data_IF_765822996611
#
_entry.id   IF_765822996611
#
_cell.length_a   1.000
_cell.length_b   1.000
_cell.length_c   1.000
_cell.angle_alpha   90.00
_cell.angle_beta   90.00
_cell.angle_gamma   90.00
#
_symmetry.space_group_name_H-M   'P 1'
#
loop_
_entity.id
_entity.type
_entity.pdbx_description
1 polymer ?
#
# COMPACT_ATOMS: atom_id res chain seq x y z
N UNK A 1 -16.42 -14.32 -1.71
CA UNK A 1 -14.89 -13.91 -0.75
C UNK A 1 -13.93 -14.49 -1.37
N UNK A 2 -12.74 -14.21 -2.87
CA UNK A 2 -11.53 -14.76 -3.12
C UNK A 2 -11.12 -14.46 -1.19
N UNK A 3 -10.23 -16.12 -1.55
CA UNK A 3 -9.19 -16.09 -0.98
C UNK A 3 -8.14 -14.94 -0.73
N UNK A 4 -7.02 -14.53 0.25
CA UNK A 4 -5.80 -13.46 -0.18
C UNK A 4 -4.91 -14.19 -0.72
N UNK A 5 -4.83 -15.28 -1.34
CA UNK A 5 -3.64 -15.58 -2.42
C UNK A 5 -4.36 -15.88 -3.77
N UNK A 6 -5.58 -15.63 -4.28
CA UNK A 6 -6.35 -15.71 -5.44
C UNK A 6 -6.69 -13.95 -5.53
N UNK A 7 -6.22 -12.85 -4.34
CA UNK A 7 -6.72 -11.69 -4.61
C UNK A 7 -5.35 -11.36 -5.03
N UNK A 8 -4.27 -11.88 -4.17
CA UNK A 8 -2.63 -11.57 -4.76
C UNK A 8 -2.18 -11.52 -6.07
N UNK A 9 -2.91 -12.52 -6.77
CA UNK A 9 -2.13 -12.72 -7.96
C UNK A 9 -3.68 -12.02 -9.15
N UNK A 10 -4.49 -11.44 -8.40
CA UNK A 10 -5.27 -10.56 -9.14
C UNK A 10 -4.73 -8.66 -8.89
N UNK A 11 -4.13 -8.48 -8.14
CA UNK A 11 -3.30 -7.78 -7.71
C UNK A 11 -1.88 -7.90 -8.28
N UNK A 12 -1.29 -8.85 -8.88
CA UNK A 12 -0.83 -9.12 -9.58
C UNK A 12 -0.94 -8.78 -11.26
N UNK A 13 -1.93 -8.82 -11.43
CA UNK A 13 -2.74 -8.19 -12.86
C UNK A 13 -2.06 -8.76 -13.89
N UNK A 14 -1.28 -10.50 -13.56
CA UNK A 14 -0.98 -11.24 -14.55
C UNK A 14 0.70 -10.60 -14.43
N UNK A 15 1.24 -10.14 -13.79
CA UNK A 15 2.75 -10.03 -13.87
C UNK A 15 3.41 -11.42 -13.24
N UNK A 16 4.17 -11.99 -13.81
CA UNK A 16 5.35 -13.36 -13.90
C UNK A 16 6.83 -12.09 -12.91
N UNK A 17 6.86 -11.07 -12.60
CA UNK A 17 7.87 -10.71 -12.43
C UNK A 17 7.68 -10.66 -10.93
N UNK A 18 8.79 -9.33 -10.53
CA UNK A 18 8.76 -8.90 -9.22
C UNK A 18 8.00 -8.55 -8.40
N UNK A 19 6.38 -7.82 -9.04
CA UNK A 19 5.60 -7.17 -8.61
C UNK A 19 4.86 -8.44 -7.57
N UNK A 20 4.53 -9.52 -9.28
CA UNK A 20 3.79 -11.01 -8.48
C UNK A 20 4.52 -11.04 -7.03
N UNK A 21 5.94 -11.28 -6.58
CA UNK A 21 6.75 -11.69 -6.04
C UNK A 21 6.49 -10.78 -4.50
N UNK A 22 6.53 -9.87 -4.73
CA UNK A 22 5.74 -9.04 -3.50
C UNK A 22 4.36 -9.03 -2.87
N UNK A 23 3.04 -9.07 -4.18
CA UNK A 23 1.87 -9.43 -3.79
C UNK A 23 2.03 -10.71 -2.80
N UNK A 24 2.66 -11.35 -3.28
CA UNK A 24 2.61 -13.03 -2.66
C UNK A 24 3.24 -12.84 -1.46
N UNK A 25 4.37 -11.99 -1.17
CA UNK A 25 4.79 -11.72 0.09
C UNK A 25 3.63 -10.74 0.70
N UNK A 26 3.25 -10.21 0.20
CA UNK A 26 2.46 -9.42 1.40
C UNK A 26 1.08 -10.60 1.56
N UNK A 27 0.54 -11.33 0.96
CA UNK A 27 -0.64 -12.52 1.33
C UNK A 27 0.22 -13.53 2.30
N UNK A 28 1.65 -13.65 2.48
CA UNK A 28 2.33 -14.35 3.40
C UNK A 28 2.13 -13.76 4.48
N UNK A 29 2.42 -12.54 4.73
CA UNK A 29 2.38 -11.84 5.51
C UNK A 29 0.90 -11.75 6.38
N UNK A 30 0.03 -11.18 5.78
CA UNK A 30 -1.36 -10.79 5.92
C UNK A 30 -2.19 -12.20 6.38
N UNK A 31 -2.23 -13.87 5.81
CA UNK A 31 -2.58 -14.96 5.70
C UNK A 31 -3.49 -15.09 7.69
N UNK A 32 -2.27 -14.95 8.28
CA UNK A 32 -2.47 -15.21 9.64
C UNK A 32 -3.59 -14.75 10.22
N UNK A 33 -3.91 -13.20 9.83
CA UNK A 33 -4.87 -12.78 10.20
C UNK A 33 -6.06 -12.39 9.16
N UNK A 34 -5.73 -12.48 8.27
CA UNK A 34 -6.35 -11.80 6.98
C UNK A 34 -6.44 -13.29 5.61
N UNK A 35 -7.23 -14.01 6.07
CA UNK A 35 -6.91 -15.13 5.54
C UNK A 35 -7.84 -14.83 3.55
N UNK A 36 -8.97 -14.41 3.90
CA UNK A 36 -10.02 -14.11 2.99
C UNK A 36 -9.99 -12.17 2.88
N UNK A 37 -10.53 -11.98 1.56
CA UNK A 37 -10.64 -10.99 1.22
C UNK A 37 -12.18 -10.74 1.00
N UNK A 38 -12.72 -9.18 1.73
CA UNK A 38 -14.24 -9.26 1.84
C UNK A 38 -14.22 -8.40 1.05
N UNK A 39 -14.99 -8.22 -0.09
CA UNK A 39 -15.15 -7.08 -0.98
C UNK A 39 -16.37 -6.27 -0.97
N UNK A 40 -16.55 -5.63 0.12
CA UNK A 40 -17.49 -4.81 0.33
C UNK A 40 -17.88 -3.92 -0.36
N UNK A 41 -19.60 -3.32 -0.41
CA UNK A 41 -19.92 -2.60 -1.50
C UNK A 41 -19.94 -1.14 -1.11
N UNK A 42 -19.32 -0.69 0.14
CA UNK A 42 -18.78 0.77 0.51
C UNK A 42 -17.56 1.21 0.79
N UNK A 43 -16.58 0.23 1.42
CA UNK A 43 -15.34 0.88 1.78
C UNK A 43 -14.07 -0.07 1.57
N UNK A 44 -13.47 -0.64 0.72
CA UNK A 44 -13.17 -1.80 0.74
C UNK A 44 -11.60 -1.76 1.10
N UNK A 45 -11.91 -1.90 2.81
CA UNK A 45 -10.36 -2.12 3.56
C UNK A 45 -9.52 -3.38 3.30
N UNK A 46 -10.21 -4.26 3.22
CA UNK A 46 -9.14 -5.24 3.11
C UNK A 46 -8.73 -5.51 1.39
N UNK A 47 -9.14 -4.96 0.58
CA UNK A 47 -8.32 -4.44 -0.57
C UNK A 47 -7.43 -3.83 -0.49
N UNK A 48 -7.44 -2.69 -0.22
CA UNK A 48 -6.86 -1.77 -0.20
C UNK A 48 -5.86 -1.89 1.42
N UNK A 49 -5.59 -2.52 2.10
CA UNK A 49 -4.63 -3.30 2.58
C UNK A 49 -3.90 -4.23 2.04
N UNK A 50 -4.20 -5.04 1.33
CA UNK A 50 -3.18 -6.16 0.33
C UNK A 50 -2.71 -5.05 -0.61
N UNK A 51 -3.53 -4.50 -1.45
CA UNK A 51 -2.92 -3.36 -2.57
C UNK A 51 -1.74 -2.44 -1.47
N UNK A 52 -1.59 -1.76 -0.45
CA UNK A 52 -0.71 -1.00 0.26
C UNK A 52 0.35 -1.79 0.50
N UNK A 53 -0.19 -3.15 1.10
CA UNK A 53 0.98 -3.95 1.88
C UNK A 53 2.14 -4.40 0.35
N UNK A 54 1.36 -4.59 -0.53
CA UNK A 54 2.09 -5.01 -1.41
C UNK A 54 2.94 -4.52 -2.31
N UNK A 55 2.40 -2.77 -2.54
CA UNK A 55 3.46 -1.49 -3.22
C UNK A 55 4.87 -1.46 -1.76
N UNK A 56 3.89 -1.21 -0.39
CA UNK A 56 5.06 -1.16 0.40
C UNK A 56 6.24 -2.52 0.47
N UNK A 57 5.87 -3.52 0.62
CA UNK A 57 6.75 -4.72 0.24
C UNK A 57 7.31 -4.68 -0.69
N UNK A 58 7.14 -3.99 -2.07
CA UNK A 58 7.68 -4.36 -3.02
C UNK A 58 8.92 -2.89 -2.87
N UNK A 59 8.96 -2.00 -2.81
CA UNK A 59 9.38 -0.48 -2.79
C UNK A 59 10.09 -1.12 -1.75
N UNK A 60 10.20 -1.30 -0.23
CA UNK A 60 10.97 -2.24 0.30
C UNK A 60 12.10 -2.77 -0.09
N UNK A 61 11.16 -4.09 -0.61
CA UNK A 61 11.98 -4.88 -1.25
C UNK A 61 13.39 -5.02 -2.52
N UNK A 62 12.84 -3.56 -3.47
CA UNK A 62 13.76 -3.43 -4.42
C UNK A 62 14.42 -2.28 -4.12
N UNK A 63 13.75 -0.97 -3.88
CA UNK A 63 14.47 0.12 -2.91
C UNK A 63 15.60 0.25 -1.73
N UNK A 64 15.43 -0.83 -1.53
CA UNK A 64 16.96 -0.97 -0.20
C UNK A 64 17.91 -1.13 -0.82
N UNK A 65 18.67 -1.55 -2.21
CA UNK A 65 19.96 -1.34 -2.59
C UNK A 65 20.53 -2.86 -1.86
N UNK A 66 19.85 -3.55 -1.39
CA UNK A 66 20.72 -4.88 -0.42
C UNK A 66 20.08 -6.47 -1.22
N UNK A 67 20.43 -6.90 -1.85
CA UNK A 67 20.07 -8.35 -2.88
C UNK A 67 19.85 -9.05 -2.65
N UNK A 68 18.61 -9.62 -2.80
CA UNK A 68 17.96 -10.75 -2.04
C UNK A 68 16.99 -10.45 -0.55
N UNK A 69 17.19 -9.10 -0.57
CA UNK A 69 16.09 -8.82 0.72
C UNK A 69 14.67 -9.00 0.75
N UNK A 70 13.96 -9.64 1.53
CA UNK A 70 13.35 -9.88 1.71
C UNK A 70 12.28 -9.29 2.79
N UNK A 71 11.59 -8.56 2.85
CA UNK A 71 10.85 -7.68 4.05
C UNK A 71 10.02 -8.96 4.76
N UNK A 72 10.38 -8.53 6.36
CA UNK A 72 9.75 -9.56 7.30
C UNK A 72 8.41 -8.31 7.97
N UNK A 73 7.32 -9.09 8.45
CA UNK A 73 6.63 -8.81 9.65
C UNK A 73 7.00 -7.84 10.29
N UNK A 74 8.46 -7.57 11.27
CA UNK A 74 8.34 -6.62 12.00
C UNK A 74 9.04 -5.42 11.50
N UNK A 75 9.63 -5.59 9.89
CA UNK A 75 10.50 -4.88 9.26
C UNK A 75 8.70 -4.23 8.54
N UNK A 76 7.81 -4.43 8.27
CA UNK A 76 6.37 -3.80 7.88
C UNK A 76 5.86 -3.23 8.91
N UNK A 77 6.12 -3.76 10.48
CA UNK A 77 5.75 -2.94 11.53
C UNK A 77 5.97 -1.68 12.26
N UNK A 78 7.67 -1.61 11.73
CA UNK A 78 8.36 -0.23 11.99
C UNK A 78 8.15 0.83 10.93
N UNK A 79 8.30 0.37 9.69
CA UNK A 79 7.73 1.28 8.55
C UNK A 79 6.01 1.80 8.96
N UNK A 80 5.25 1.30 9.34
CA UNK A 80 4.23 1.68 9.69
C UNK A 80 4.26 2.69 11.17
N UNK A 81 4.53 2.26 11.74
CA UNK A 81 4.86 3.05 12.89
C UNK A 81 5.58 4.39 12.10
N UNK A 82 6.38 4.19 11.53
CA UNK A 82 7.17 5.73 10.69
C UNK A 82 6.56 6.58 10.00
N UNK A 83 5.03 5.94 9.42
CA UNK A 83 4.52 6.78 8.47
C UNK A 83 2.87 6.76 8.91
N UNK A 84 2.49 6.43 10.16
CA UNK A 84 1.58 6.74 11.14
C UNK A 84 0.57 7.61 10.80
N UNK A 85 -0.54 7.87 10.18
CA UNK A 85 -1.00 9.32 10.08
C UNK A 85 -1.64 9.54 11.96
N UNK A 86 -1.28 11.17 11.89
CA UNK A 86 -1.78 11.77 13.38
C UNK A 86 -3.36 11.51 13.64
N UNK A 87 -3.54 10.72 14.29
CA UNK A 87 -5.07 10.62 15.09
C UNK A 87 -5.76 12.36 14.74
N UNK A 88 -7.15 11.69 14.99
CA UNK A 88 -8.27 13.32 14.24
C UNK A 88 -7.82 14.30 15.56
N UNK A 89 -7.46 14.04 17.09
CA UNK A 89 -7.34 14.81 17.98
C UNK A 89 -5.96 15.78 17.84
N UNK A 90 -5.04 15.45 16.48
CA UNK A 90 -4.09 16.24 16.07
C UNK A 90 -4.19 17.02 15.33
N UNK A 91 -3.93 18.29 15.56
CA UNK A 91 -4.17 20.05 14.88
C UNK A 91 -4.05 19.50 13.02
N UNK A 92 -5.50 20.34 13.21
CA UNK A 92 -6.14 19.62 11.20
C UNK A 92 -4.92 20.29 10.11
N UNK A 93 -3.75 20.75 10.70
CA UNK A 93 -2.86 21.74 9.71
C UNK A 93 -2.02 20.28 10.02
N UNK A 94 -1.70 19.57 10.52
CA UNK A 94 -0.93 18.57 10.63
C UNK A 94 -1.44 16.94 9.61
N UNK A 95 -2.63 17.09 9.60
CA UNK A 95 -2.93 15.78 8.48
C UNK A 95 -2.36 16.21 7.12
N UNK A 96 -2.81 17.09 6.56
CA UNK A 96 -2.53 17.43 5.09
C UNK A 96 -0.83 17.54 4.91
N UNK A 97 -0.27 17.85 5.91
CA UNK A 97 1.03 17.28 5.23
C UNK A 97 1.52 16.42 5.81
N UNK A 98 1.04 15.29 6.85
CA UNK A 98 1.19 13.72 7.37
C UNK A 98 1.05 13.65 5.52
N UNK A 99 0.14 12.87 5.18
CA UNK A 99 -0.52 12.79 3.87
C UNK A 99 0.63 13.09 2.82
N UNK A 100 0.94 14.16 2.67
CA UNK A 100 1.55 14.61 1.49
C UNK A 100 3.43 13.86 1.74
N UNK A 101 3.94 13.71 3.20
CA UNK A 101 4.91 12.86 3.34
C UNK A 101 5.02 11.63 3.51
N UNK A 102 3.83 10.95 3.62
CA UNK A 102 3.34 9.42 3.21
C UNK A 102 3.48 9.48 2.27
N UNK A 103 2.87 10.00 1.18
CA UNK A 103 2.89 9.76 -0.49
C UNK A 103 4.21 10.23 -0.81
N UNK A 104 4.62 11.37 -0.88
CA UNK A 104 5.99 11.41 -1.13
C UNK A 104 7.08 10.22 -0.35
N UNK A 105 7.20 10.02 0.70
CA UNK A 105 8.05 8.65 0.99
C UNK A 105 7.82 7.55 0.56
N UNK A 106 6.51 7.04 -0.14
CA UNK A 106 6.21 6.01 -0.97
C UNK A 106 6.66 6.11 -2.38
N UNK A 107 6.31 7.17 -2.87
CA UNK A 107 7.05 7.67 -4.15
C UNK A 107 8.44 7.66 -3.94
N UNK A 108 8.92 7.93 -2.99
CA UNK A 108 10.16 8.11 -3.09
C UNK A 108 11.33 6.00 -3.00
N UNK A 109 10.32 5.88 -2.18
CA UNK A 109 10.27 4.49 -2.70
C UNK A 109 10.47 3.35 -3.57
N UNK A 110 9.63 3.93 -4.26
CA UNK A 110 8.81 3.26 -5.77
C UNK A 110 10.55 3.55 -6.67
N UNK A 111 10.29 4.84 -6.71
CA UNK A 111 11.51 5.70 -7.80
C UNK A 111 13.09 5.17 -7.17
N UNK A 112 13.23 5.09 -5.78
CA UNK A 112 14.44 3.88 -5.96
C UNK A 112 14.22 2.45 -6.26
N UNK A 113 13.60 2.35 -6.55
CA UNK A 113 13.14 0.38 -6.99
C UNK A 113 12.91 0.64 -8.53
N UNK A 114 13.56 2.45 -9.12
CA UNK A 114 13.29 2.25 -10.39
C UNK A 114 11.99 2.69 -11.42
N UNK A 115 11.10 3.29 -10.82
CA UNK A 115 9.89 3.52 -11.21
C UNK A 115 9.79 4.65 -11.98
N UNK A 116 8.96 5.42 -12.46
CA UNK A 116 8.90 6.87 -12.97
C UNK A 116 7.27 7.24 -12.09
N UNK A 117 7.35 7.53 -10.94
CA UNK A 117 6.40 7.70 -10.39
C UNK A 117 5.84 9.16 -10.49
N UNK A 118 4.43 9.03 -11.08
CA UNK A 118 4.19 10.25 -11.20
C UNK A 118 3.46 11.40 -9.91
N UNK A 119 3.52 12.18 -9.48
CA UNK A 119 2.67 13.33 -8.68
C UNK A 119 1.49 12.90 -8.78
N UNK A 120 0.78 12.83 -7.47
CA UNK A 120 -0.58 11.90 -7.31
C UNK A 120 -1.31 13.57 -7.38
N UNK A 121 -2.76 13.32 -8.19
CA UNK A 121 -3.84 14.29 -8.42
C UNK A 121 -5.26 13.85 -8.58
N UNK A 122 -6.05 14.18 -8.93
CA UNK A 122 -7.47 13.89 -9.45
C UNK A 122 -7.56 12.86 -10.34
N UNK A 123 -8.32 11.61 -9.56
CA UNK A 123 -8.13 9.97 -10.65
C UNK A 123 -8.92 10.67 -11.69
N UNK A 124 -8.35 10.67 -12.64
CA UNK A 124 -8.46 11.00 -13.97
C UNK A 124 -8.98 9.18 -14.23
N UNK A 125 -10.50 8.80 -15.61
CA UNK A 125 -10.76 7.55 -15.73
C UNK A 125 -9.24 7.07 -17.06
N UNK A 126 -8.79 8.08 -17.33
CA UNK A 126 -7.72 7.95 -18.44
C UNK A 126 -6.57 7.63 -17.91
N UNK A 127 -6.36 7.69 -16.60
CA UNK A 127 -4.95 7.58 -15.96
C UNK A 127 -4.44 5.40 -16.03
N UNK A 128 -3.88 5.25 -16.72
CA UNK A 128 -3.67 3.77 -17.36
C UNK A 128 -2.24 3.57 -17.68
N UNK A 129 -1.91 2.58 -16.54
CA UNK A 129 -0.04 2.43 -16.63
C UNK A 129 0.03 1.31 -17.51
N UNK A 130 0.76 0.41 -18.14
CA UNK A 130 1.04 -0.74 -18.60
C UNK A 130 2.39 -1.36 -16.83
N UNK A 131 2.97 -0.59 -16.49
CA UNK A 131 3.61 -0.80 -15.38
C UNK A 131 3.06 -1.13 -14.05
N UNK A 132 2.79 -2.43 -13.71
CA UNK A 132 1.82 -3.03 -12.72
C UNK A 132 2.14 -1.89 -11.50
N UNK A 133 3.21 -1.85 -11.40
CA UNK A 133 3.58 -1.29 -9.74
C UNK A 133 3.01 0.58 -10.12
N UNK A 134 2.90 0.88 -10.94
CA UNK A 134 2.72 2.43 -11.30
C UNK A 134 1.41 2.68 -11.58
N UNK A 135 0.42 1.21 -12.06
CA UNK A 135 -0.60 1.59 -11.76
C UNK A 135 -1.62 1.60 -10.37
N UNK A 136 -0.99 0.40 -9.81
CA UNK A 136 -1.21 0.65 -8.17
C UNK A 136 -1.15 1.40 -7.58
N UNK A 137 0.36 2.48 -7.56
CA UNK A 137 0.59 3.80 -7.58
C UNK A 137 -0.57 4.60 -7.28
N UNK A 138 -1.61 4.75 -8.85
CA UNK A 138 -2.58 5.28 -9.03
C UNK A 138 -3.44 5.17 -8.49
N UNK A 139 -3.71 4.19 -8.25
CA UNK A 139 -5.09 3.19 -7.75
C UNK A 139 -5.44 3.44 -6.11
N UNK A 140 -3.72 4.06 -5.79
CA UNK A 140 -4.19 4.55 -3.98
C UNK A 140 -3.74 6.02 -3.64
N UNK A 141 -2.47 6.36 -4.56
CA UNK A 141 -2.28 7.86 -4.43
C UNK A 141 -3.08 8.79 -4.80
N UNK A 142 -3.79 8.44 -5.79
CA UNK A 142 -4.89 9.62 -6.78
C UNK A 142 -5.93 9.79 -5.45
N UNK A 143 -6.81 11.00 -5.44
CA UNK A 143 -8.36 10.89 -5.06
C UNK A 143 -8.81 11.21 -5.32
N UNK A 144 -9.98 10.36 -5.46
CA UNK A 144 -11.33 10.22 -5.96
C UNK A 144 -12.28 11.30 -4.90
N UNK A 145 -13.56 11.63 -5.86
CA UNK A 145 -14.27 13.09 -5.58
C UNK A 145 -15.09 12.27 -4.38
N UNK A 146 -15.27 10.73 -4.64
CA UNK A 146 -16.57 9.77 -3.61
C UNK A 146 -15.51 9.55 -2.13
N UNK A 147 -13.99 9.63 -1.96
CA UNK A 147 -13.22 9.54 -0.99
C UNK A 147 -12.45 10.66 -0.73
N UNK A 148 -12.47 11.73 0.81
CA UNK A 148 -11.65 12.24 1.10
C UNK A 148 -10.63 12.24 1.21
N UNK A 149 -9.92 11.46 0.45
CA UNK A 149 -7.92 11.59 0.48
C UNK A 149 -7.52 10.08 -0.20
N UNK A 150 -6.46 10.15 -0.11
CA UNK A 150 -5.86 8.74 -1.19
C UNK A 150 -6.02 7.74 -0.25
N UNK A 151 -6.67 6.74 -0.86
CA UNK A 151 -7.21 5.37 -0.38
C UNK A 151 -5.68 4.71 0.38
N UNK A 152 -4.25 5.16 -0.32
CA UNK A 152 -3.01 4.71 0.55
C UNK A 152 -3.36 4.86 2.16
N UNK A 153 -3.74 5.96 2.26
CA UNK A 153 -4.03 6.26 3.84
C UNK A 153 -5.17 5.88 4.93
N UNK A 154 -6.32 4.82 4.08
CA UNK A 154 -6.79 3.98 4.58
C UNK A 154 -6.05 2.91 4.67
N UNK A 155 -5.81 2.23 3.71
CA UNK A 155 -4.15 1.13 3.80
C UNK A 155 -3.56 1.40 4.86
N UNK A 156 -2.67 2.29 4.98
CA UNK A 156 -1.73 2.52 5.92
C UNK A 156 -2.26 2.23 7.61
N UNK A 157 -3.58 2.66 7.67
CA UNK A 157 -4.19 2.81 8.62
C UNK A 157 -4.70 1.50 9.14
N UNK A 158 -5.21 0.93 7.80
CA UNK A 158 -5.66 -0.87 8.40
C UNK A 158 -4.32 -1.76 8.14
N UNK A 159 -2.90 -1.37 8.15
CA UNK A 159 -1.50 -1.82 8.47
C UNK A 159 -1.57 -1.61 9.52
N UNK A 160 -1.45 -0.36 10.12
CA UNK A 160 -1.15 -0.44 11.65
C UNK A 160 -2.22 -0.99 12.37
N UNK A 161 -3.31 -1.30 12.01
CA UNK A 161 -4.22 -2.06 12.78
C UNK A 161 -4.07 -3.50 12.47
N UNK A 162 -3.06 -4.22 11.44
CA UNK A 162 -2.81 -5.51 11.58
C UNK A 162 -1.07 -5.87 12.18
N UNK A 163 -0.16 -5.04 11.85
CA UNK A 163 0.96 -5.10 12.22
C UNK A 163 1.81 -4.09 12.92
N UNK A 164 1.16 -3.10 13.55
CA UNK A 164 1.45 -1.67 14.78
C UNK A 164 1.77 -2.68 15.99
N UNK A 165 2.51 -1.90 16.72
CA UNK A 165 1.83 -2.57 18.32
C UNK A 165 0.81 -2.83 19.31
N UNK A 166 0.82 -4.02 19.73
CA UNK A 166 -0.89 -4.15 20.31
C UNK A 166 -0.68 -3.05 21.49
N UNK A 167 -1.58 -2.28 21.34
CA UNK A 167 -1.68 -1.12 22.32
C UNK A 167 -2.60 -2.59 23.56
N UNK A 168 -1.72 -3.07 24.02
CA UNK A 168 -2.00 -3.94 25.56
C UNK A 168 -2.37 -2.33 26.82
#
# INVERSE_FOLDING_TARGET
>A
MPSIWEYADQVAAGDTGSWRVATLRAAILLAPTHPVIVLPSRFPVHQVLVQTTSLVVYGRTHGSGVPGHVVSGPELAAWVTEHALPGPDSAPGNLAAAVRHLLDGVASMLRAAGHRIPEPGLRSLRRHSPDPVVQQWHDLADVDEAFPGPLMCLGVAAMSDTFGPAIV
#
